data_IF_196103622633
#
_entry.id   IF_196103622633
#
_cell.length_a   1.000
_cell.length_b   1.000
_cell.length_c   1.000
_cell.angle_alpha   90.00
_cell.angle_beta   90.00
_cell.angle_gamma   90.00
#
_symmetry.space_group_name_H-M   'P 1'
#
loop_
_entity.id
_entity.type
_entity.pdbx_description
1 polymer ?
#
# COMPACT_ATOMS: atom_id res chain seq x y z
N UNK A 1 -22.20 11.09 17.93
CA UNK A 1 -21.44 12.45 17.12
C UNK A 1 -22.32 13.31 16.30
N UNK A 2 -22.74 14.40 16.74
CA UNK A 2 -23.33 15.47 15.91
C UNK A 2 -23.13 15.59 14.47
N UNK A 3 -24.00 15.60 13.30
CA UNK A 3 -23.21 15.25 11.87
C UNK A 3 -22.33 16.74 12.05
N UNK A 4 -21.33 16.86 11.90
CA UNK A 4 -20.94 18.09 11.21
C UNK A 4 -21.02 18.69 9.66
N UNK A 5 -21.72 19.49 9.64
CA UNK A 5 -22.15 20.12 9.19
C UNK A 5 -20.97 20.75 7.91
N UNK A 6 -20.74 19.83 6.27
CA UNK A 6 -19.63 20.88 5.82
C UNK A 6 -19.87 21.95 4.88
N UNK A 7 -19.29 23.03 4.94
CA UNK A 7 -19.24 24.23 3.89
C UNK A 7 -18.51 23.74 3.09
N UNK A 8 -19.54 23.60 1.74
CA UNK A 8 -18.47 23.18 0.19
C UNK A 8 -18.50 24.17 -0.25
N UNK A 9 -17.57 24.48 -1.43
CA UNK A 9 -17.39 25.67 -2.13
C UNK A 9 -18.33 25.12 -3.35
N UNK A 10 -18.82 26.61 -4.17
CA UNK A 10 -19.89 26.63 -4.95
C UNK A 10 -19.81 25.53 -6.19
N UNK A 11 -20.52 24.35 -6.91
CA UNK A 11 -20.59 23.47 -7.66
C UNK A 11 -19.71 22.37 -6.66
N UNK A 12 -19.17 22.37 -6.38
CA UNK A 12 -18.44 21.09 -5.66
C UNK A 12 -19.50 20.41 -4.19
N UNK A 13 -19.41 18.95 -4.26
CA UNK A 13 -20.53 18.25 -3.59
C UNK A 13 -19.41 17.57 -2.22
N UNK A 14 -20.18 17.55 -1.35
CA UNK A 14 -19.27 16.74 -0.15
C UNK A 14 -20.79 15.23 0.59
N UNK A 15 -20.03 13.55 -0.19
CA UNK A 15 -20.73 12.55 0.61
C UNK A 15 -19.94 12.19 1.53
N UNK A 16 -20.84 10.97 2.14
CA UNK A 16 -20.45 10.24 3.15
C UNK A 16 -20.67 8.94 3.04
N UNK A 17 -20.14 7.64 2.95
CA UNK A 17 -20.86 6.11 2.55
C UNK A 17 -21.71 5.98 3.80
N UNK A 18 -22.08 6.62 4.52
CA UNK A 18 -23.63 6.80 5.35
C UNK A 18 -24.94 6.95 4.98
N UNK A 19 -24.73 7.95 3.74
CA UNK A 19 -25.62 8.83 3.35
C UNK A 19 -26.14 7.43 2.41
N UNK A 20 -27.93 7.43 2.20
CA UNK A 20 -28.38 6.64 1.15
C UNK A 20 -28.35 6.75 0.04
N UNK A 21 -28.38 8.24 -0.61
CA UNK A 21 -27.97 8.67 -2.06
C UNK A 21 -27.06 7.77 -2.25
N UNK A 22 -26.01 7.39 -2.04
CA UNK A 22 -24.62 7.73 -2.55
C UNK A 22 -23.80 5.82 -3.82
N UNK A 23 -24.81 5.13 -3.94
CA UNK A 23 -24.78 4.40 -5.07
C UNK A 23 -24.31 5.11 -6.25
N UNK A 24 -24.73 6.12 -6.88
CA UNK A 24 -24.31 6.84 -8.17
C UNK A 24 -22.75 7.47 -7.69
N UNK A 25 -23.02 8.25 -6.93
CA UNK A 25 -21.38 8.44 -6.48
C UNK A 25 -20.37 7.36 -6.33
N UNK A 26 -21.04 6.99 -5.17
CA UNK A 26 -19.83 5.76 -5.18
C UNK A 26 -19.38 5.21 -6.23
N UNK A 27 -20.37 4.94 -7.40
CA UNK A 27 -19.83 3.86 -8.49
C UNK A 27 -18.86 5.14 -9.47
N UNK A 28 -19.06 6.33 -9.48
CA UNK A 28 -18.39 7.61 -9.80
C UNK A 28 -16.97 7.34 -9.40
N UNK A 29 -16.89 7.47 -7.61
CA UNK A 29 -15.66 7.53 -7.15
C UNK A 29 -14.98 6.30 -7.96
N UNK A 30 -15.63 5.37 -7.42
CA UNK A 30 -14.77 3.81 -8.34
C UNK A 30 -14.35 3.87 -9.83
N UNK A 31 -14.98 4.56 -10.68
CA UNK A 31 -14.91 4.64 -11.99
C UNK A 31 -13.33 5.52 -12.00
N UNK A 32 -13.46 7.04 -11.36
CA UNK A 32 -12.85 7.77 -11.14
C UNK A 32 -11.23 6.90 -10.23
N UNK A 33 -11.51 6.33 -9.74
CA UNK A 33 -10.60 5.40 -9.13
C UNK A 33 -9.45 4.65 -9.68
N UNK A 34 -10.73 3.58 -10.48
CA UNK A 34 -9.82 3.19 -11.73
C UNK A 34 -9.02 3.86 -13.24
N UNK A 35 -9.81 5.02 -13.27
CA UNK A 35 -9.22 5.54 -14.87
C UNK A 35 -7.94 6.40 -14.27
N UNK A 36 -7.80 7.03 -12.97
CA UNK A 36 -7.40 7.80 -12.69
C UNK A 36 -6.01 7.68 -12.01
N UNK A 37 -6.67 6.87 -11.17
CA UNK A 37 -5.43 5.90 -9.83
C UNK A 37 -4.29 5.54 -10.71
N UNK A 38 -2.93 6.31 -9.92
CA UNK A 38 -1.58 5.39 -10.22
C UNK A 38 -1.17 4.28 -9.78
N UNK A 39 -1.87 3.84 -8.13
CA UNK A 39 -1.61 2.98 -7.16
C UNK A 39 -2.40 2.52 -6.51
N UNK A 40 -1.99 1.29 -5.95
CA UNK A 40 -3.76 0.47 -5.57
C UNK A 40 -3.78 1.38 -4.56
N UNK A 41 -3.47 2.35 -3.56
CA UNK A 41 -4.03 3.01 -2.25
C UNK A 41 -5.17 3.72 -3.10
N UNK A 42 -4.84 4.10 -4.45
CA UNK A 42 -6.64 4.71 -5.33
C UNK A 42 -7.64 4.08 -4.46
N UNK A 43 -8.29 2.94 -4.65
CA UNK A 43 -8.98 2.24 -4.41
C UNK A 43 -9.56 1.92 -3.07
N UNK A 44 -8.31 2.86 -2.00
CA UNK A 44 -8.68 2.74 -0.21
C UNK A 44 -9.72 4.27 -0.07
N UNK A 45 -9.79 4.80 -1.23
CA UNK A 45 -11.18 5.53 -1.36
C UNK A 45 -12.42 4.93 -1.19
N UNK A 46 -12.69 3.89 -1.42
CA UNK A 46 -14.12 2.80 -1.67
C UNK A 46 -14.37 2.46 -0.30
N UNK A 47 -13.18 1.91 0.76
CA UNK A 47 -13.25 1.65 2.13
C UNK A 47 -14.46 2.11 2.76
N UNK A 48 -14.83 1.52 4.06
CA UNK A 48 -16.08 1.83 4.41
C UNK A 48 -15.58 3.16 5.31
N UNK A 49 -16.41 4.12 5.62
CA UNK A 49 -16.28 5.12 6.59
C UNK A 49 -15.39 6.57 6.23
N UNK A 50 -15.31 5.79 4.39
CA UNK A 50 -14.56 7.36 3.59
C UNK A 50 -15.43 8.14 3.53
N UNK A 51 -14.97 9.46 3.26
CA UNK A 51 -15.90 10.73 3.09
C UNK A 51 -14.98 11.20 1.56
N UNK A 52 -16.27 11.99 0.84
CA UNK A 52 -15.97 12.13 -0.62
C UNK A 52 -15.84 13.41 -0.83
N UNK A 53 -14.60 14.03 -1.51
CA UNK A 53 -15.31 15.71 -2.12
C UNK A 53 -15.15 15.54 -3.44
N UNK A 54 -16.02 15.58 -4.22
CA UNK A 54 -15.92 15.49 -5.92
C UNK A 54 -15.64 17.54 -6.23
N UNK A 55 -15.02 17.70 -7.32
CA UNK A 55 -15.35 18.67 -7.93
C UNK A 55 -16.23 19.37 -8.46
N UNK A 56 -16.53 20.14 -8.95
CA UNK A 56 -17.47 21.55 -9.69
C UNK A 56 -18.48 20.91 -10.91
N UNK A 57 -17.02 20.08 -11.41
CA UNK A 57 -17.95 18.93 -12.75
C UNK A 57 -17.82 18.07 -12.99
N UNK A 58 -17.79 17.50 -11.78
CA UNK A 58 -17.90 15.68 -11.40
C UNK A 58 -16.71 15.05 -11.86
N UNK A 59 -15.79 15.40 -12.41
CA UNK A 59 -14.79 14.96 -12.93
C UNK A 59 -13.75 15.07 -12.32
N UNK A 60 -13.73 14.91 -11.20
CA UNK A 60 -12.55 14.20 -9.38
C UNK A 60 -12.88 14.20 -8.70
N UNK A 61 -12.33 13.38 -7.73
CA UNK A 61 -12.58 13.18 -6.03
C UNK A 61 -11.41 12.82 -5.56
N UNK A 62 -12.05 13.16 -4.17
CA UNK A 62 -10.74 12.89 -2.72
C UNK A 62 -11.63 11.90 -2.40
N UNK A 63 -11.14 11.36 -1.78
CA UNK A 63 -11.12 10.28 -0.59
C UNK A 63 -10.40 10.60 1.02
N UNK A 64 -11.07 10.67 1.55
CA UNK A 64 -10.77 11.27 2.66
C UNK A 64 -10.95 10.81 4.44
N UNK A 65 -10.34 10.93 5.34
CA UNK A 65 -10.85 10.66 6.46
C UNK A 65 -10.21 11.74 7.38
N UNK A 66 -11.22 11.84 8.33
CA UNK A 66 -11.23 13.21 9.47
C UNK A 66 -10.82 12.79 10.90
N UNK A 67 -9.58 13.24 11.34
CA UNK A 67 -9.27 13.37 13.05
C UNK A 67 -9.61 14.74 13.25
N UNK A 68 -10.34 15.10 14.10
CA UNK A 68 -10.19 16.52 14.61
C UNK A 68 -10.29 17.26 13.43
N UNK A 69 -9.07 18.31 14.00
CA UNK A 69 -8.99 19.59 12.66
C UNK A 69 -7.95 19.25 11.28
N UNK A 70 -8.04 17.77 10.94
CA UNK A 70 -7.13 17.03 10.38
C UNK A 70 -7.95 16.34 9.22
N UNK A 71 -7.50 16.17 7.87
CA UNK A 71 -7.85 15.26 6.86
C UNK A 71 -6.87 14.85 6.37
N UNK A 72 -7.12 13.37 6.25
CA UNK A 72 -6.13 12.48 6.08
C UNK A 72 -6.30 11.84 4.41
N UNK A 73 -5.96 12.46 3.13
CA UNK A 73 -6.28 11.92 1.87
C UNK A 73 -5.32 10.54 1.75
N UNK A 74 -6.33 9.67 0.81
CA UNK A 74 -5.49 8.06 1.17
C UNK A 74 -5.73 8.23 -0.82
N UNK A 75 -5.31 7.61 -1.55
CA UNK A 75 -5.05 7.49 -3.09
C UNK A 75 -5.04 8.55 -3.69
N UNK A 76 -4.60 9.75 -3.78
CA UNK A 76 -4.44 10.98 -4.17
C UNK A 76 -5.78 12.05 -4.84
N UNK A 77 -5.63 12.09 -5.93
CA UNK A 77 -6.02 13.14 -6.78
C UNK A 77 -6.84 12.41 -8.06
N UNK A 78 -7.88 11.85 -7.70
CA UNK A 78 -8.41 11.01 -8.98
C UNK A 78 -9.14 12.12 -9.69
N UNK A 79 -8.33 12.09 -10.59
CA UNK A 79 -8.75 13.00 -11.73
C UNK A 79 -8.04 12.71 -13.03
N UNK A 80 -8.29 13.53 -14.20
CA UNK A 80 -7.59 13.43 -15.32
C UNK A 80 -6.30 14.87 -14.95
N UNK A 81 -5.29 14.14 -15.42
CA UNK A 81 -3.76 14.87 -14.98
C UNK A 81 -3.75 16.31 -15.41
N UNK A 82 -4.50 17.23 -16.45
CA UNK A 82 -4.66 18.30 -16.60
C UNK A 82 -5.64 19.05 -15.51
N UNK A 83 -6.53 18.21 -14.72
CA UNK A 83 -7.44 18.99 -13.83
C UNK A 83 -7.25 18.90 -12.16
N UNK A 84 -5.55 18.14 -12.00
CA UNK A 84 -5.00 17.58 -10.74
C UNK A 84 -4.86 18.96 -10.36
N UNK A 85 -4.87 19.83 -10.77
CA UNK A 85 -4.49 21.38 -10.26
C UNK A 85 -5.79 22.37 -10.00
N UNK A 86 -7.00 22.07 -10.31
CA UNK A 86 -7.85 22.77 -10.17
C UNK A 86 -8.51 21.94 -8.89
N UNK A 87 -8.90 20.35 -9.38
CA UNK A 87 -9.39 19.36 -7.91
C UNK A 87 -8.70 20.03 -6.26
N UNK A 88 -7.08 20.10 -6.30
CA UNK A 88 -6.38 20.21 -5.42
C UNK A 88 -7.48 22.03 -5.24
N UNK A 89 -7.49 22.84 -5.70
CA UNK A 89 -7.63 24.36 -5.33
C UNK A 89 -8.55 23.65 -4.90
N UNK A 90 -9.95 22.73 -5.06
CA UNK A 90 -11.43 23.34 -4.73
C UNK A 90 -11.12 22.71 -3.53
N UNK A 91 -10.45 21.37 -3.61
CA UNK A 91 -10.21 20.91 -2.33
C UNK A 91 -9.84 21.48 -1.14
N UNK A 92 -8.78 22.74 -1.42
CA UNK A 92 -8.12 23.18 -0.03
C UNK A 92 -9.29 24.54 0.18
N UNK A 93 -9.80 24.84 -1.29
CA UNK A 93 -10.91 25.43 -0.22
C UNK A 93 -11.83 25.15 0.38
N UNK A 94 -12.02 23.92 0.42
CA UNK A 94 -13.43 23.10 1.11
C UNK A 94 -12.37 23.11 2.76
N UNK A 95 -11.45 22.57 2.78
CA UNK A 95 -10.13 22.22 3.82
C UNK A 95 -10.15 23.63 4.35
N UNK A 96 -10.20 24.66 3.90
CA UNK A 96 -10.00 26.29 4.59
C UNK A 96 -11.05 26.54 5.44
N UNK A 97 -12.54 26.35 4.55
CA UNK A 97 -14.01 26.64 4.96
C UNK A 97 -14.46 25.93 6.04
N UNK A 98 -13.91 24.97 6.41
CA UNK A 98 -14.17 23.89 7.58
C UNK A 98 -13.08 23.68 8.74
N UNK A 99 -11.84 25.08 8.75
CA UNK A 99 -10.95 25.10 9.04
C UNK A 99 -9.97 23.46 9.37
N UNK A 100 -9.77 23.07 8.13
CA UNK A 100 -8.61 21.74 8.38
C UNK A 100 -7.79 22.23 8.14
N UNK A 101 -6.48 21.32 7.91
CA UNK A 101 -5.17 21.10 7.86
C UNK A 101 -5.09 19.60 6.90
N UNK A 102 -4.20 19.29 6.19
CA UNK A 102 -4.23 18.40 5.50
C UNK A 102 -3.34 17.66 5.11
N UNK A 103 -3.17 16.30 5.42
CA UNK A 103 -2.02 15.33 4.80
C UNK A 103 -2.52 14.98 3.70
N UNK A 104 -1.80 14.47 2.29
CA UNK A 104 -2.14 13.17 1.22
C UNK A 104 -0.72 12.45 1.30
N UNK A 105 -1.56 11.14 1.53
CA UNK A 105 -0.60 10.01 2.08
C UNK A 105 -0.52 9.24 0.84
N UNK A 106 1.07 8.67 0.99
CA UNK A 106 1.14 8.05 -0.33
C UNK A 106 1.31 8.51 -2.16
N UNK A 107 1.80 9.52 -2.21
CA UNK A 107 1.79 10.30 -3.35
C UNK A 107 3.07 10.15 -4.37
N UNK A 108 3.02 10.07 -5.88
CA UNK A 108 4.08 9.71 -6.03
C UNK A 108 4.50 10.72 -6.96
N UNK A 109 5.99 10.13 -7.61
CA UNK A 109 6.65 11.59 -7.99
C UNK A 109 5.78 12.57 -9.15
N UNK A 110 5.06 11.99 -9.69
CA UNK A 110 4.89 12.51 -11.20
C UNK A 110 3.84 13.55 -10.34
N UNK A 111 3.07 13.80 -9.14
CA UNK A 111 2.19 14.73 -8.66
C UNK A 111 2.78 15.53 -7.78
N UNK A 112 3.88 15.75 -7.66
CA UNK A 112 5.32 16.56 -6.84
C UNK A 112 4.93 18.22 -7.30
N UNK A 113 4.94 18.39 -8.38
CA UNK A 113 4.58 19.39 -9.30
C UNK A 113 3.58 20.19 -8.84
N UNK A 114 3.07 19.70 -8.73
CA UNK A 114 0.67 20.00 -8.21
C UNK A 114 1.19 20.44 -6.62
N UNK A 115 1.43 19.98 -6.01
CA UNK A 115 1.44 20.17 -4.54
C UNK A 115 2.01 21.20 -4.26
N UNK A 116 3.47 20.80 -4.95
CA UNK A 116 4.84 22.28 -4.05
C UNK A 116 4.24 23.29 -5.13
N UNK A 117 3.69 23.58 -6.19
CA UNK A 117 2.42 25.21 -6.52
C UNK A 117 2.24 25.60 -5.56
N UNK A 118 1.55 24.66 -4.67
CA UNK A 118 0.41 24.88 -3.25
C UNK A 118 1.09 24.87 -2.34
N UNK A 119 2.34 25.15 -2.13
CA UNK A 119 3.51 25.30 -1.13
C UNK A 119 3.18 24.04 0.12
N UNK A 120 2.74 23.42 -0.44
CA UNK A 120 3.09 21.80 0.63
C UNK A 120 4.20 21.39 0.99
N UNK A 121 4.74 20.98 1.95
CA UNK A 121 5.69 20.27 2.76
C UNK A 121 5.57 18.65 2.18
N UNK A 122 6.78 18.35 1.46
CA UNK A 122 6.47 17.15 0.84
C UNK A 122 7.92 16.45 1.28
N UNK A 123 7.65 15.01 2.18
CA UNK A 123 9.00 14.42 2.56
C UNK A 123 8.84 13.11 1.78
N UNK A 124 9.93 11.95 1.75
CA UNK A 124 9.93 10.92 1.28
C UNK A 124 9.78 10.01 2.26
N UNK A 125 8.28 9.32 2.10
CA UNK A 125 7.82 8.05 2.87
C UNK A 125 8.32 6.30 3.00
N UNK A 126 8.96 6.26 1.84
CA UNK A 126 8.72 4.80 1.00
C UNK A 126 9.29 4.88 0.04
N UNK A 127 8.84 3.59 -0.70
CA UNK A 127 9.22 3.45 -2.47
C UNK A 127 8.22 1.82 -2.55
N UNK A 128 7.50 1.92 -3.76
CA UNK A 128 6.65 1.05 -4.40
C UNK A 128 7.52 0.34 -5.11
N UNK A 129 7.51 -1.35 -4.89
CA UNK A 129 8.24 -2.14 -5.67
C UNK A 129 7.24 -2.68 -7.04
N UNK A 130 7.54 -2.25 -8.33
CA UNK A 130 6.77 -2.90 -9.46
C UNK A 130 7.41 -3.69 -10.21
N UNK A 131 6.99 -4.56 -10.64
CA UNK A 131 7.59 -5.80 -11.54
C UNK A 131 6.61 -5.36 -12.79
N UNK A 132 8.09 -5.62 -14.00
CA UNK A 132 8.18 -4.85 -15.65
C UNK A 132 7.31 -6.60 -16.03
N UNK A 133 6.11 -6.92 -16.25
CA UNK A 133 5.55 -8.49 -16.87
C UNK A 133 6.33 -8.46 -18.33
N UNK A 134 6.37 -7.28 -19.05
CA UNK A 134 6.92 -7.33 -20.21
C UNK A 134 8.08 -8.15 -20.63
N UNK A 135 8.92 -7.77 -19.68
CA UNK A 135 10.26 -7.99 -19.50
C UNK A 135 10.70 -9.37 -18.63
N UNK A 136 9.63 -9.60 -17.26
CA UNK A 136 10.01 -10.28 -16.75
C UNK A 136 9.89 -12.16 -17.48
N UNK A 137 11.41 -12.76 -17.47
CA UNK A 137 10.97 -14.10 -17.30
C UNK A 137 11.25 -15.33 -16.52
N UNK A 138 11.10 -14.79 -15.56
CA UNK A 138 11.01 -15.81 -14.23
C UNK A 138 12.20 -17.11 -14.17
N UNK A 139 13.44 -16.83 -15.36
CA UNK A 139 14.38 -17.92 -15.54
C UNK A 139 15.61 -17.07 -14.78
N UNK A 140 16.95 -18.12 -14.73
CA UNK A 140 17.94 -17.83 -14.55
C UNK A 140 18.25 -18.17 -13.59
N UNK A 141 19.24 -17.41 -12.93
CA UNK A 141 19.79 -17.20 -11.62
C UNK A 141 18.95 -16.11 -10.42
N UNK A 142 18.88 -15.15 -11.54
CA UNK A 142 18.21 -14.25 -10.17
C UNK A 142 16.85 -14.77 -9.81
N UNK A 143 16.01 -15.61 -10.59
CA UNK A 143 14.61 -15.88 -10.26
C UNK A 143 15.08 -17.54 -9.44
N UNK A 144 15.98 -17.75 -9.29
CA UNK A 144 16.06 -18.72 -9.04
C UNK A 144 15.09 -19.50 -7.35
N UNK A 145 15.34 -18.16 -6.76
CA UNK A 145 14.49 -18.54 -5.10
C UNK A 145 12.62 -18.44 -5.49
N UNK A 146 12.48 -17.63 -6.36
CA UNK A 146 10.90 -17.78 -6.63
C UNK A 146 10.65 -18.95 -7.28
N UNK A 147 10.96 -19.70 -8.22
CA UNK A 147 10.82 -20.89 -8.83
C UNK A 147 11.11 -22.14 -7.84
N UNK A 148 12.16 -21.98 -6.76
CA UNK A 148 12.18 -22.64 -5.91
C UNK A 148 10.58 -22.88 -5.22
N UNK A 149 10.51 -21.86 -4.59
CA UNK A 149 8.95 -21.72 -4.06
C UNK A 149 8.09 -22.52 -4.54
N UNK A 150 7.70 -22.13 -6.06
CA UNK A 150 6.75 -22.72 -6.98
C UNK A 150 7.08 -24.22 -6.75
N UNK A 151 7.92 -24.57 -7.26
CA UNK A 151 8.67 -26.07 -7.45
C UNK A 151 8.01 -26.89 -6.27
N UNK A 152 8.64 -26.35 -4.95
CA UNK A 152 8.33 -26.67 -3.87
C UNK A 152 6.77 -27.09 -3.35
N UNK A 153 5.99 -25.79 -4.07
CA UNK A 153 4.30 -25.80 -3.88
C UNK A 153 3.98 -26.89 -4.54
N UNK A 154 4.14 -26.90 -6.01
CA UNK A 154 3.76 -28.06 -6.92
C UNK A 154 3.76 -29.13 -6.56
N UNK A 155 4.92 -29.69 -6.05
CA UNK A 155 5.31 -30.99 -5.56
C UNK A 155 4.49 -31.51 -4.42
N UNK A 156 4.17 -30.19 -3.79
CA UNK A 156 3.13 -30.72 -2.56
C UNK A 156 1.87 -30.29 -2.87
N UNK A 157 1.29 -30.57 -4.01
CA UNK A 157 0.16 -30.97 -4.63
C UNK A 157 -0.76 -29.00 -4.67
N UNK A 158 0.03 -28.54 -4.14
CA UNK A 158 -0.62 -26.68 -3.90
C UNK A 158 -0.95 -26.04 -5.70
N UNK A 159 -1.99 -26.03 -5.94
CA UNK A 159 -2.65 -25.31 -7.24
C UNK A 159 -3.05 -23.67 -7.05
N UNK A 160 -3.23 -22.94 -8.19
CA UNK A 160 -3.14 -21.42 -8.04
C UNK A 160 -4.94 -21.63 -8.76
N UNK A 161 -6.07 -21.25 -8.24
CA UNK A 161 -7.01 -20.55 -9.29
C UNK A 161 -7.99 -19.64 -8.98
N UNK A 162 -8.12 -18.68 -9.73
CA UNK A 162 -8.98 -17.55 -10.12
C UNK A 162 -9.97 -17.23 -9.69
N UNK A 163 -10.72 -17.00 -8.96
CA UNK A 163 -12.31 -17.12 -8.34
C UNK A 163 -12.63 -16.07 -8.94
N UNK A 164 -14.24 -15.95 -10.06
CA UNK A 164 -14.68 -15.01 -10.32
C UNK A 164 -15.68 -15.29 -9.03
N UNK A 165 -16.08 -13.86 -8.68
CA UNK A 165 -16.83 -13.49 -7.23
C UNK A 165 -18.29 -13.71 -7.69
N UNK A 166 -19.27 -14.46 -7.76
CA UNK A 166 -20.44 -14.50 -7.45
C UNK A 166 -21.41 -14.58 -6.61
N UNK A 167 -21.92 -13.03 -5.95
CA UNK A 167 -22.36 -12.77 -4.97
C UNK A 167 -24.04 -14.16 -5.00
N UNK A 168 -24.52 -14.47 -6.08
CA UNK A 168 -25.74 -15.09 -6.02
C UNK A 168 -25.62 -16.34 -5.63
N UNK A 169 -24.40 -17.25 -6.43
CA UNK A 169 -24.49 -18.35 -6.07
C UNK A 169 -24.32 -18.97 -4.78
N UNK A 170 -25.05 -20.22 -4.68
CA UNK A 170 -24.74 -20.92 -3.18
C UNK A 170 -23.05 -21.08 -2.50
N UNK A 171 -22.44 -21.86 -3.61
CA UNK A 171 -21.45 -22.42 -3.18
C UNK A 171 -20.08 -21.34 -3.25
N UNK A 172 -20.36 -20.21 -3.51
CA UNK A 172 -19.24 -19.00 -3.70
C UNK A 172 -19.49 -18.75 -1.57
N UNK A 173 -20.74 -17.87 -1.55
CA UNK A 173 -21.24 -17.43 -0.28
C UNK A 173 -21.05 -18.24 1.00
N UNK A 174 -21.60 -19.62 0.99
CA UNK A 174 -21.75 -20.35 2.11
C UNK A 174 -20.71 -21.47 1.96
N UNK A 175 -20.02 -21.72 1.51
CA UNK A 175 -18.88 -22.64 1.08
C UNK A 175 -17.16 -21.98 0.73
N UNK A 176 -17.27 -20.86 0.18
CA UNK A 176 -15.99 -20.40 -0.32
C UNK A 176 -15.62 -18.86 1.09
N UNK A 177 -16.67 -18.45 1.00
CA UNK A 177 -16.28 -17.19 1.74
C UNK A 177 -15.80 -17.40 3.14
N UNK A 178 -16.80 -18.37 3.72
CA UNK A 178 -16.08 -19.30 4.96
C UNK A 178 -15.10 -19.71 5.61
N UNK A 179 -14.23 -19.88 4.42
CA UNK A 179 -13.12 -20.56 4.17
C UNK A 179 -12.17 -19.57 4.18
N UNK A 180 -12.02 -18.60 3.86
CA UNK A 180 -11.28 -17.10 3.22
C UNK A 180 -11.59 -16.78 4.12
N UNK A 181 -12.73 -16.30 5.26
CA UNK A 181 -12.96 -15.61 6.34
C UNK A 181 -12.15 -16.44 7.60
N UNK A 182 -11.59 -17.76 7.25
CA UNK A 182 -11.02 -18.56 8.57
C UNK A 182 -9.71 -18.57 8.13
N UNK A 183 -9.23 -18.47 7.11
CA UNK A 183 -8.10 -18.09 6.34
C UNK A 183 -7.28 -16.80 6.94
N UNK A 184 -8.40 -15.93 6.85
CA UNK A 184 -8.05 -14.31 7.53
C UNK A 184 -7.65 -14.10 8.87
N UNK A 185 -8.85 -15.17 9.71
CA UNK A 185 -8.67 -14.92 11.06
C UNK A 185 -7.75 -15.62 11.57
N UNK A 186 -7.59 -16.87 11.00
CA UNK A 186 -6.00 -17.48 11.19
C UNK A 186 -4.75 -16.43 10.93
N UNK A 187 -4.92 -16.06 10.21
CA UNK A 187 -3.42 -15.31 9.67
C UNK A 187 -3.13 -14.16 10.56
N UNK A 188 -4.82 -13.25 10.81
CA UNK A 188 -4.36 -12.28 11.90
C UNK A 188 -3.97 -12.70 13.04
N UNK A 189 -4.68 -13.69 13.42
CA UNK A 189 -4.35 -14.49 14.60
C UNK A 189 -2.52 -14.93 14.84
N UNK A 190 -1.88 -14.73 13.53
CA UNK A 190 -0.39 -15.04 13.20
C UNK A 190 0.51 -13.89 14.03
N UNK A 191 -0.10 -12.30 13.74
CA UNK A 191 -0.08 -11.00 13.54
C UNK A 191 0.62 -10.65 14.96
N UNK A 192 1.10 -9.46 15.05
CA UNK A 192 1.42 -8.74 16.29
C UNK A 192 -0.23 -8.03 16.49
N UNK A 193 -0.89 -7.52 15.83
CA UNK A 193 -2.42 -7.06 15.85
C UNK A 193 -3.34 -7.37 16.39
N UNK A 194 -3.00 -8.61 15.91
CA UNK A 194 -4.53 -9.99 16.14
C UNK A 194 -5.75 -9.44 15.18
N UNK A 195 -5.49 -8.54 14.52
CA UNK A 195 -6.59 -8.02 13.90
C UNK A 195 -6.24 -7.05 12.17
N UNK A 196 -7.32 -6.42 11.77
CA UNK A 196 -6.87 -5.94 10.55
C UNK A 196 -6.78 -4.56 10.56
N UNK A 197 -5.92 -4.02 10.31
CA UNK A 197 -5.12 -2.97 10.06
C UNK A 197 -6.27 -1.60 9.48
N UNK A 198 -6.34 -0.44 9.40
CA UNK A 198 -7.00 0.32 8.43
C UNK A 198 -6.42 1.74 7.81
N UNK A 199 -7.19 2.53 7.45
CA UNK A 199 -6.63 3.67 6.56
C UNK A 199 -5.67 3.52 5.33
N UNK A 200 -4.68 2.57 5.56
CA UNK A 200 -3.53 2.92 4.09
C UNK A 200 -3.97 1.16 3.96
N UNK A 201 -4.38 0.61 4.19
CA UNK A 201 -4.81 -1.14 3.98
C UNK A 201 -5.88 -1.51 3.73
N UNK A 202 -6.39 -2.14 2.78
CA UNK A 202 -8.11 -2.63 2.37
C UNK A 202 -8.11 -3.83 3.69
N UNK A 203 -9.31 -3.58 3.86
CA UNK A 203 -9.94 -4.41 4.61
C UNK A 203 -10.60 -5.63 3.74
N UNK A 204 -10.66 -7.00 4.20
CA UNK A 204 -11.33 -8.16 3.60
C UNK A 204 -12.93 -8.11 2.96
N UNK A 205 -13.57 -7.57 2.10
CA UNK A 205 -14.87 -7.59 1.84
C UNK A 205 -14.90 -8.48 0.55
N UNK A 206 -15.96 -9.72 0.64
CA UNK A 206 -15.53 -10.73 -0.05
C UNK A 206 -17.18 -10.98 -0.47
N UNK A 207 -18.25 -9.76 -0.60
CA UNK A 207 -19.20 -8.93 -0.86
C UNK A 207 -19.29 -8.20 -1.58
N UNK A 208 -18.11 -7.71 -1.73
CA UNK A 208 -18.00 -6.41 -2.87
C UNK A 208 -16.46 -6.49 -3.35
N UNK A 209 -16.80 -6.75 -4.00
CA UNK A 209 -14.83 -6.80 -4.87
C UNK A 209 -14.31 -6.07 -5.52
N UNK A 210 -15.62 -5.22 -6.33
CA UNK A 210 -15.65 -4.13 -7.39
C UNK A 210 -14.79 -4.84 -8.68
N UNK A 211 -14.04 -4.23 -9.51
CA UNK A 211 -12.89 -4.93 -10.16
C UNK A 211 -12.35 -5.65 -10.03
N UNK A 212 -11.63 -5.77 -8.16
CA UNK A 212 -10.64 -6.51 -7.65
C UNK A 212 -10.64 -7.81 -7.60
N UNK A 213 -9.40 -8.34 -8.43
CA UNK A 213 -9.10 -10.89 -8.45
C UNK A 213 -9.20 -10.85 -7.29
N UNK A 214 -9.62 -12.40 -7.20
CA UNK A 214 -9.64 -13.10 -5.86
C UNK A 214 -8.81 -14.20 -6.51
N UNK A 215 -7.56 -14.49 -6.42
CA UNK A 215 -6.87 -15.74 -6.40
C UNK A 215 -6.40 -16.50 -5.12
N UNK A 216 -6.88 -18.15 -5.57
CA UNK A 216 -6.65 -18.84 -4.10
C UNK A 216 -5.80 -20.12 -4.20
N UNK A 217 -5.00 -20.28 -3.38
CA UNK A 217 -4.02 -21.33 -3.25
C UNK A 217 -4.72 -22.21 -2.65
N UNK A 218 -4.95 -23.62 -3.91
CA UNK A 218 -5.47 -24.76 -2.80
C UNK A 218 -4.70 -26.00 -3.15
N UNK A 219 -4.31 -26.26 -1.66
CA UNK A 219 -3.74 -27.51 -1.38
C UNK A 219 -4.66 -28.76 -0.77
N UNK A 220 -3.88 -30.06 -0.70
CA UNK A 220 -4.66 -31.31 -0.26
C UNK A 220 -5.34 -31.49 0.76
N UNK A 221 -5.20 -30.08 1.72
CA UNK A 221 -5.97 -30.05 3.30
C UNK A 221 -7.35 -28.96 2.67
N UNK A 222 -6.99 -28.28 1.50
CA UNK A 222 -8.08 -27.22 0.61
C UNK A 222 -7.35 -25.69 1.21
N UNK A 223 -8.10 -25.02 1.15
CA UNK A 223 -7.54 -23.76 0.87
C UNK A 223 -6.45 -23.14 1.48
N UNK A 224 -5.44 -22.85 1.38
CA UNK A 224 -4.43 -22.53 2.10
C UNK A 224 -3.92 -21.34 2.06
N UNK A 225 -4.35 -20.49 1.03
CA UNK A 225 -3.76 -18.96 0.88
C UNK A 225 -4.58 -18.13 -0.44
N UNK A 226 -4.87 -17.21 -0.04
CA UNK A 226 -5.46 -16.20 -0.86
C UNK A 226 -4.57 -14.89 -1.33
N UNK A 227 -4.98 -14.12 -2.46
CA UNK A 227 -4.42 -12.91 -2.47
C UNK A 227 -5.67 -12.06 -3.41
N UNK A 228 -6.03 -10.87 -3.13
CA UNK A 228 -6.48 -9.99 -3.56
C UNK A 228 -5.76 -8.77 -4.00
N UNK A 229 -5.83 -8.68 -5.47
CA UNK A 229 -5.17 -7.80 -6.39
C UNK A 229 -6.33 -6.92 -7.05
N UNK A 230 -5.72 -5.52 -6.52
CA UNK A 230 -6.29 -4.50 -7.00
C UNK A 230 -5.84 -3.57 -8.02
N UNK A 231 -7.02 -3.33 -9.33
CA UNK A 231 -6.32 -2.41 -10.53
C UNK A 231 -5.69 -0.94 -10.15
N UNK A 232 -5.28 -0.17 -10.76
CA UNK A 232 -4.94 0.94 -11.87
C UNK A 232 -4.30 1.20 -12.90
N UNK A 233 -3.79 2.39 -12.87
CA UNK A 233 -3.76 2.50 -13.95
C UNK A 233 -4.70 1.96 -15.52
N UNK A 234 -5.76 2.11 -15.26
CA UNK A 234 -7.15 1.59 -16.11
C UNK A 234 -6.56 0.22 -16.08
N UNK A 235 -6.28 -0.50 -15.39
CA UNK A 235 -6.03 -2.26 -15.91
C UNK A 235 -4.85 -2.53 -15.97
N UNK A 236 -3.53 -1.48 -16.31
CA UNK A 236 -2.45 -2.42 -17.04
C UNK A 236 -1.59 -2.37 -15.78
N UNK A 237 -1.65 -1.74 -14.67
CA UNK A 237 -1.03 -2.13 -13.32
C UNK A 237 -2.28 -2.69 -12.46
N UNK A 238 -1.67 -3.94 -11.87
CA UNK A 238 -2.57 -4.54 -10.83
C UNK A 238 -1.38 -4.85 -9.16
N UNK A 239 -2.04 -4.76 -8.20
CA UNK A 239 -1.30 -4.76 -7.10
C UNK A 239 -1.65 -5.76 -5.84
N UNK A 240 -1.00 -6.90 -5.53
CA UNK A 240 -1.10 -7.94 -4.73
C UNK A 240 -1.39 -7.22 -3.45
N UNK A 241 -2.34 -6.43 -2.94
CA UNK A 241 -2.49 -5.51 -1.50
C UNK A 241 -2.87 -6.20 -0.31
N UNK A 242 -3.73 -7.45 -0.74
CA UNK A 242 -4.41 -8.32 0.37
C UNK A 242 -3.78 -9.45 0.31
N UNK A 243 -2.86 -10.27 0.99
CA UNK A 243 -2.66 -11.65 0.66
C UNK A 243 -2.54 -12.44 2.38
N UNK A 244 -3.28 -13.26 2.30
CA UNK A 244 -3.42 -14.61 3.62
C UNK A 244 -3.13 -15.59 3.50
N UNK A 245 -2.60 -16.62 4.49
CA UNK A 245 -2.17 -18.00 4.50
C UNK A 245 -2.91 -18.73 5.21
N UNK A 246 -2.64 -19.67 6.08
CA UNK A 246 -2.59 -20.66 6.74
C UNK A 246 -1.69 -20.59 7.86
N UNK A 247 -1.56 -21.18 9.03
CA UNK A 247 -0.08 -21.22 9.84
C UNK A 247 0.11 -22.26 9.32
N UNK A 248 -0.72 -23.75 8.86
CA UNK A 248 -0.21 -24.75 8.55
C UNK A 248 -0.26 -24.67 6.78
N UNK A 249 -0.16 -23.60 6.16
CA UNK A 249 0.17 -23.74 4.84
C UNK A 249 1.22 -23.71 4.59
N UNK A 250 1.48 -24.49 2.94
CA UNK A 250 2.81 -24.95 2.42
C UNK A 250 3.83 -23.59 2.33
N UNK A 251 4.73 -23.69 2.95
CA UNK A 251 6.27 -23.25 2.66
C UNK A 251 6.45 -22.39 1.75
N UNK A 252 5.92 -21.39 1.41
CA UNK A 252 6.28 -20.69 -0.15
C UNK A 252 5.09 -20.20 -0.94
N UNK A 253 3.92 -20.81 -0.16
CA UNK A 253 2.33 -20.59 -0.99
C UNK A 253 2.22 -19.35 -1.62
N UNK A 254 2.64 -18.14 -0.54
CA UNK A 254 2.41 -16.30 -0.76
C UNK A 254 3.07 -16.35 -2.46
N UNK A 255 4.40 -16.44 -1.85
CA UNK A 255 5.52 -16.43 -3.51
C UNK A 255 4.74 -17.43 -4.49
N UNK A 256 4.79 -18.80 -4.55
CA UNK A 256 4.32 -19.77 -5.47
C UNK A 256 2.91 -18.38 -5.95
N UNK A 257 2.17 -17.82 -5.35
CA UNK A 257 0.39 -17.40 -5.69
C UNK A 257 0.97 -15.78 -6.44
N UNK A 258 1.49 -15.37 -5.56
CA UNK A 258 2.27 -13.86 -6.49
C UNK A 258 2.97 -14.59 -7.81
N UNK A 259 3.64 -15.18 -8.00
CA UNK A 259 4.28 -15.79 -9.41
C UNK A 259 3.12 -16.63 -9.98
N UNK A 260 2.54 -17.11 -9.67
CA UNK A 260 1.36 -17.91 -10.81
C UNK A 260 0.61 -16.52 -10.89
N UNK A 261 0.22 -15.54 -10.22
CA UNK A 261 -0.49 -14.47 -10.67
C UNK A 261 0.05 -13.39 -11.28
N UNK A 262 1.01 -13.72 -11.56
CA UNK A 262 2.70 -12.70 -12.85
C UNK A 262 2.52 -13.04 -13.65
N UNK A 263 2.45 -14.71 -13.68
CA UNK A 263 2.21 -15.66 -15.24
C UNK A 263 1.02 -15.32 -16.06
N UNK A 264 -0.01 -15.30 -14.96
CA UNK A 264 -1.47 -14.61 -15.59
C UNK A 264 -1.92 -13.66 -16.16
N UNK A 265 -1.37 -12.74 -15.14
CA UNK A 265 -1.22 -11.40 -15.72
C UNK A 265 -0.40 -11.10 -17.19
N UNK A 266 0.69 -11.35 -17.26
CA UNK A 266 1.77 -11.54 -18.49
C UNK A 266 0.98 -12.49 -19.49
N UNK A 267 0.34 -13.21 -19.13
CA UNK A 267 -0.22 -14.28 -20.64
C UNK A 267 -1.71 -13.32 -21.18
N UNK A 268 -2.38 -12.28 -20.27
CA UNK A 268 -3.58 -11.37 -20.48
C UNK A 268 -3.06 -10.46 -21.42
N UNK A 269 -2.19 -9.68 -20.59
CA UNK A 269 -1.17 -8.92 -21.75
C UNK A 269 -1.13 -7.17 -20.75
N UNK A 270 -0.85 -7.83 -19.66
CA UNK A 270 -1.13 -6.48 -18.54
C UNK A 270 0.15 -6.46 -18.41
N UNK A 271 0.86 -5.25 -18.69
CA UNK A 271 2.36 -4.66 -18.36
C UNK A 271 3.13 -4.80 -17.02
N UNK A 272 2.46 -4.47 -15.42
CA UNK A 272 2.94 -4.51 -14.63
C UNK A 272 2.20 -5.07 -13.58
N UNK A 273 2.76 -5.42 -12.41
CA UNK A 273 2.94 -5.81 -11.37
C UNK A 273 3.18 -5.54 -9.82
N UNK A 274 2.61 -4.35 -9.32
CA UNK A 274 2.48 -3.92 -7.86
C UNK A 274 2.97 -4.96 -6.68
N UNK A 275 4.01 -4.58 -5.93
CA UNK A 275 3.83 -5.32 -4.67
C UNK A 275 3.55 -4.97 -3.72
N UNK A 276 2.84 -3.74 -3.45
CA UNK A 276 2.90 -2.90 -2.83
C UNK A 276 3.78 -2.09 -2.02
N UNK A 277 3.41 -0.58 -1.48
CA UNK A 277 4.60 0.41 -0.75
C UNK A 277 5.23 -0.47 0.19
N UNK A 278 6.68 -0.49 0.40
CA UNK A 278 7.53 -0.69 1.02
C UNK A 278 7.44 0.59 1.77
N UNK A 279 7.57 0.75 3.26
CA UNK A 279 7.65 1.90 4.19
C UNK A 279 9.01 2.37 4.46
N UNK A 280 9.17 3.27 5.06
CA UNK A 280 10.68 3.84 5.23
C UNK A 280 11.72 3.36 4.20
N UNK A 281 11.36 3.35 3.19
CA UNK A 281 12.49 2.34 2.03
C UNK A 281 13.08 3.63 1.86
N UNK A 282 14.50 3.61 2.09
CA UNK A 282 15.91 4.71 1.60
C UNK A 282 15.25 5.63 1.58
N UNK A 283 14.44 6.36 2.61
CA UNK A 283 14.18 7.84 3.21
C UNK A 283 14.59 8.59 3.39
N UNK A 284 16.37 8.41 3.77
CA UNK A 284 17.38 9.48 3.79
C UNK A 284 17.73 10.29 2.45
N UNK A 285 17.05 9.88 1.08
CA UNK A 285 17.35 10.58 0.07
C UNK A 285 16.74 11.91 0.30
N UNK A 286 16.96 12.81 0.72
CA UNK A 286 16.14 14.63 0.81
C UNK A 286 15.15 14.54 -0.34
N UNK A 287 14.53 15.50 -0.37
CA UNK A 287 13.72 16.45 -0.82
C UNK A 287 13.71 18.08 -0.63
N UNK A 288 13.58 18.44 -1.74
CA UNK A 288 13.65 19.84 -1.63
C UNK A 288 12.72 20.35 -0.44
N UNK A 289 11.75 20.82 -0.22
CA UNK A 289 10.83 20.59 1.35
C UNK A 289 10.69 19.44 2.22
N UNK A 290 11.66 19.05 2.37
CA UNK A 290 11.38 17.61 3.41
C UNK A 290 11.23 18.29 4.65
N UNK A 291 10.76 17.17 5.35
CA UNK A 291 10.28 17.57 6.54
C UNK A 291 11.56 17.03 7.51
N UNK A 292 12.59 17.30 8.28
CA UNK A 292 13.42 17.24 8.97
C UNK A 292 12.63 15.84 10.24
N UNK A 293 11.36 16.02 10.81
CA UNK A 293 10.74 15.13 11.47
C UNK A 293 10.36 14.29 10.84
N UNK A 294 9.83 14.25 9.66
CA UNK A 294 9.21 13.11 8.92
C UNK A 294 10.55 11.85 8.75
N UNK A 295 11.44 12.73 8.05
CA UNK A 295 12.49 12.28 7.68
C UNK A 295 13.21 11.18 9.31
N UNK A 296 13.52 11.75 10.44
CA UNK A 296 14.00 10.94 11.45
C UNK A 296 13.23 10.50 11.85
N UNK A 297 11.77 10.06 11.52
CA UNK A 297 10.75 9.44 12.06
C UNK A 297 10.94 7.98 11.30
N UNK A 298 10.58 8.56 9.87
CA UNK A 298 11.17 7.44 8.86
C UNK A 298 12.28 6.81 9.02
N UNK A 299 12.94 6.96 9.40
CA UNK A 299 14.73 6.72 9.64
C UNK A 299 14.74 5.60 10.92
N UNK A 300 14.05 6.55 11.79
CA UNK A 300 13.58 5.63 13.02
C UNK A 300 13.11 4.58 13.02
N UNK A 301 12.31 4.58 12.53
CA UNK A 301 11.20 3.46 12.39
C UNK A 301 11.83 2.08 11.91
N UNK A 302 12.35 2.39 10.25
CA UNK A 302 13.35 1.41 9.59
C UNK A 302 14.17 0.61 10.81
N UNK A 303 15.17 1.68 11.45
CA UNK A 303 16.08 1.21 12.58
C UNK A 303 15.73 0.49 13.67
N UNK A 304 14.23 0.91 14.55
CA UNK A 304 13.87 0.49 15.96
C UNK A 304 12.97 -0.17 15.73
N UNK A 305 11.66 0.22 15.08
CA UNK A 305 10.42 -0.88 15.06
C UNK A 305 9.71 -1.96 14.14
N UNK A 306 11.36 -2.76 13.97
CA UNK A 306 11.13 -3.96 13.26
C UNK A 306 10.10 -4.92 14.23
N UNK A 307 10.58 -4.71 15.04
CA UNK A 307 9.46 -5.53 16.18
C UNK A 307 8.23 -5.58 16.09
N UNK A 308 7.56 -3.99 15.75
CA UNK A 308 5.74 -3.74 15.25
C UNK A 308 5.60 -4.20 13.99
N UNK A 309 6.32 -3.82 13.33
CA UNK A 309 5.59 -3.84 11.48
C UNK A 309 7.42 -4.13 11.28
N UNK A 310 7.68 -5.08 10.48
CA UNK A 310 8.75 -5.88 9.65
C UNK A 310 8.96 -5.80 8.71
N UNK A 311 9.28 -4.35 8.39
CA UNK A 311 9.41 -3.57 7.01
C UNK A 311 10.93 -4.41 6.34
N UNK A 312 11.41 -4.19 6.86
CA UNK A 312 13.10 -5.28 6.31
C UNK A 312 13.01 -6.60 5.66
N UNK A 313 12.02 -7.62 6.45
CA UNK A 313 11.99 -8.89 5.83
C UNK A 313 10.38 -8.57 4.82
N UNK A 314 9.56 -7.70 4.68
CA UNK A 314 9.12 -7.19 3.67
C UNK A 314 9.70 -6.86 2.75
N UNK A 315 10.67 -5.85 2.65
CA UNK A 315 11.68 -5.31 1.11
C UNK A 315 12.16 -6.70 0.59
N UNK A 316 12.47 -7.40 2.17
CA UNK A 316 13.51 -8.71 1.25
C UNK A 316 12.77 -9.87 0.53
N UNK A 317 11.49 -10.06 0.98
CA UNK A 317 10.68 -10.83 0.35
C UNK A 317 10.53 -10.42 -1.35
N UNK A 318 10.22 -8.96 -0.98
CA UNK A 318 9.86 -8.40 -2.55
C UNK A 318 10.44 -7.95 -3.37
N UNK A 319 11.72 -8.05 -2.91
CA UNK A 319 13.16 -7.59 -3.89
C UNK A 319 13.30 -8.92 -4.67
N UNK A 320 13.04 -9.93 -4.07
CA UNK A 320 13.23 -11.61 -4.68
C UNK A 320 12.47 -11.78 -6.45
N UNK A 321 11.00 -10.98 -6.73
CA UNK A 321 10.95 -10.57 -8.00
C UNK A 321 11.63 -9.64 -8.82
N UNK A 322 12.55 -9.07 -8.20
CA UNK A 322 13.36 -8.48 -9.06
C UNK A 322 12.43 -7.11 -9.52
N UNK A 323 11.64 -6.30 -8.71
CA UNK A 323 11.01 -4.71 -9.02
C UNK A 323 11.64 -3.62 -9.48
N UNK A 324 11.42 -3.16 -9.86
CA UNK A 324 11.82 -1.41 -10.21
C UNK A 324 10.91 -0.89 -9.51
N UNK A 325 11.74 0.36 -8.50
CA UNK A 325 11.23 0.96 -7.58
C UNK A 325 10.02 2.72 -8.10
N UNK A 326 8.99 3.03 -7.55
CA UNK A 326 8.94 4.21 -7.56
C UNK A 326 8.92 4.73 -6.30
N UNK A 327 8.86 6.29 -6.14
CA UNK A 327 9.21 6.64 -4.66
C UNK A 327 7.48 7.63 -4.22
N UNK A 328 7.83 7.30 -2.90
CA UNK A 328 6.09 7.47 -2.60
C UNK A 328 6.29 8.72 -1.17
N UNK A 329 5.24 9.60 -1.63
CA UNK A 329 5.83 10.91 -0.43
C UNK A 329 4.58 11.40 0.50
N UNK A 330 4.53 11.66 1.66
CA UNK A 330 3.67 12.49 2.23
C UNK A 330 3.38 14.28 1.51
N UNK A 331 2.63 14.58 1.58
CA UNK A 331 2.40 16.08 1.32
C UNK A 331 1.74 16.83 2.44
N UNK A 332 2.27 17.51 3.25
CA UNK A 332 0.86 18.12 4.08
C UNK A 332 0.54 19.75 3.99
N UNK A 333 -0.23 19.87 3.93
CA UNK A 333 -0.66 21.65 4.43
C UNK A 333 -1.38 22.09 5.48
N UNK A 334 -0.64 23.32 5.94
CA UNK A 334 0.34 24.10 5.58
C UNK A 334 1.69 23.65 6.38
N UNK A 335 1.60 22.25 6.87
CA UNK A 335 3.07 22.13 7.06
C UNK A 335 2.76 20.14 8.01
N UNK A 336 3.54 19.49 7.95
CA UNK A 336 3.63 18.50 8.64
C UNK A 336 3.67 18.86 10.54
N UNK A 337 2.64 18.78 11.08
CA UNK A 337 2.88 18.37 12.59
C UNK A 337 2.82 17.16 12.87
N UNK A 338 3.82 17.58 14.48
CA UNK A 338 3.66 16.10 15.39
C UNK A 338 2.66 15.12 15.62
N UNK A 339 1.24 16.03 15.79
CA UNK A 339 0.31 15.31 16.55
C UNK A 339 -0.95 14.78 15.35
N UNK A 340 -0.86 15.65 13.96
CA UNK A 340 -1.81 14.95 13.40
C UNK A 340 -0.81 13.51 12.55
N UNK A 341 0.24 13.25 12.43
CA UNK A 341 1.54 12.67 11.88
C UNK A 341 0.93 11.11 13.07
N UNK A 342 1.21 11.62 14.10
CA UNK A 342 0.86 10.31 15.55
C UNK A 342 -0.32 9.62 15.63
N UNK A 343 -1.13 11.19 14.91
CA UNK A 343 -2.65 10.26 15.13
C UNK A 343 -3.07 9.34 13.41
N UNK A 344 -2.55 9.66 12.49
CA UNK A 344 -2.24 9.22 11.29
C UNK A 344 -2.09 7.62 11.87
N UNK A 345 -0.66 7.33 12.62
CA UNK A 345 -0.12 5.98 12.98
C UNK A 345 -1.54 5.38 14.36
N UNK A 346 -2.12 5.86 14.64
CA UNK A 346 -2.71 5.52 15.83
C UNK A 346 -4.26 4.93 14.79
N UNK A 347 -4.29 5.68 13.69
CA UNK A 347 -5.83 5.61 13.06
C UNK A 347 -5.46 4.00 12.07
N UNK A 348 -4.22 4.24 11.61
CA UNK A 348 -3.85 2.76 10.92
C UNK A 348 -3.66 1.64 11.62
N UNK A 349 -3.92 1.71 13.08
CA UNK A 349 -3.77 0.84 14.07
C UNK A 349 -2.44 0.27 14.72
N UNK A 350 -1.54 0.98 14.02
CA UNK A 350 -0.07 0.16 14.39
C UNK A 350 0.48 0.83 15.93
N UNK A 351 -0.14 1.12 16.81
CA UNK A 351 0.38 1.90 17.90
C UNK A 351 -0.18 1.30 18.96
N UNK A 352 -1.29 0.42 18.58
CA UNK A 352 -1.80 -0.24 19.89
C UNK A 352 -2.09 -2.44 19.70
N UNK A 353 -0.19 -2.32 19.31
CA UNK A 353 -0.47 -4.18 19.80
C UNK A 353 -1.32 -4.81 20.56
N UNK A 354 -1.69 -6.12 20.31
CA UNK A 354 -1.94 -7.24 21.32
C UNK A 354 -1.29 -6.88 22.14
N UNK A 355 -1.51 -6.07 23.24
CA UNK A 355 -0.56 -6.69 24.50
C UNK A 355 0.04 -7.56 25.01
N UNK A 356 -1.41 -9.20 25.13
CA UNK A 356 -1.43 -10.18 25.40
C UNK A 356 -0.41 -11.29 24.52
N UNK A 357 -0.51 -10.60 23.51
CA UNK A 357 0.30 -11.77 22.43
C UNK A 357 1.43 -10.80 22.44
N UNK A 358 1.69 -9.69 22.33
CA UNK A 358 3.07 -8.79 22.50
C UNK A 358 4.31 -9.96 22.88
N UNK A 359 4.12 -10.64 24.04
CA UNK A 359 5.69 -10.95 24.35
C UNK A 359 5.67 -12.42 24.06
N UNK A 360 4.99 -13.41 23.48
CA UNK A 360 4.90 -14.56 22.72
C UNK A 360 5.39 -14.12 21.38
N UNK A 361 4.94 -13.43 21.03
CA UNK A 361 5.04 -12.90 19.27
C UNK A 361 6.91 -12.21 19.89
N UNK A 362 7.34 -11.68 20.49
CA UNK A 362 8.65 -11.50 20.30
C UNK A 362 9.31 -12.25 20.79
N UNK A 363 9.05 -13.54 21.74
CA UNK A 363 9.61 -14.85 21.66
C UNK A 363 10.19 -15.40 20.65
N UNK A 364 8.71 -15.52 19.76
CA UNK A 364 9.09 -15.75 18.17
C UNK A 364 10.00 -15.41 17.07
N UNK A 365 9.61 -14.00 17.18
CA UNK A 365 10.28 -13.11 16.80
C UNK A 365 12.17 -13.61 17.22
N UNK A 366 12.30 -12.85 18.17
CA UNK A 366 13.59 -13.26 18.47
C UNK A 366 14.39 -14.35 18.29
N UNK A 367 13.51 -15.42 18.30
CA UNK A 367 14.08 -17.02 18.18
C UNK A 367 14.58 -16.89 16.10
N UNK A 368 13.17 -16.36 15.60
CA UNK A 368 13.72 -16.16 13.71
C UNK A 368 15.12 -15.14 13.51
N UNK A 369 15.12 -14.17 14.54
CA UNK A 369 16.08 -12.81 14.67
C UNK A 369 17.43 -13.41 14.45
N UNK A 370 17.99 -14.48 15.23
CA UNK A 370 18.84 -15.64 15.24
C UNK A 370 19.44 -16.20 13.90
N UNK A 371 19.09 -15.53 12.92
CA UNK A 371 19.29 -15.99 11.41
C UNK A 371 19.06 -14.88 10.43
N UNK A 372 19.32 -13.24 11.11
CA UNK A 372 19.28 -11.86 10.29
C UNK A 372 20.29 -11.97 9.22
N UNK A 373 21.07 -12.61 9.21
CA UNK A 373 22.58 -12.51 8.64
C UNK A 373 22.20 -12.82 6.94
N UNK A 374 21.28 -12.93 6.53
CA UNK A 374 20.88 -12.86 5.14
C UNK A 374 19.58 -12.05 4.39
N UNK A 375 19.33 -10.62 4.94
CA UNK A 375 18.07 -10.09 4.62
C UNK A 375 19.37 -9.08 3.66
N UNK A 376 17.89 -8.81 2.98
CA UNK A 376 18.46 -7.65 1.27
C UNK A 376 18.60 -6.23 2.34
N UNK A 377 20.18 -5.96 1.61
CA UNK A 377 20.05 -4.63 2.26
C UNK A 377 20.16 -3.60 1.03
N UNK A 378 19.12 -2.80 1.23
CA UNK A 378 18.49 -1.90 0.54
C UNK A 378 19.67 -0.87 -0.04
N UNK A 379 20.97 -0.93 0.64
CA UNK A 379 21.97 0.39 0.10
C UNK A 379 22.85 -0.51 -0.70
N UNK A 380 22.99 -1.92 -0.39
CA UNK A 380 24.02 -2.71 -1.56
C UNK A 380 23.41 -3.60 -3.02
N UNK A 381 22.59 -3.36 -2.67
CA UNK A 381 21.54 -3.90 -3.72
C UNK A 381 21.41 -2.91 -5.10
N UNK A 382 21.65 -4.01 -6.10
CA UNK A 382 21.17 -2.69 -7.15
C UNK A 382 20.08 -2.82 -7.49
N UNK A 383 19.17 -1.68 -7.78
CA UNK A 383 17.85 -1.44 -8.17
C UNK A 383 17.75 -0.23 -9.70
N UNK A 384 16.42 -0.69 -9.41
CA UNK A 384 16.06 0.53 -10.64
C UNK A 384 15.38 1.40 -10.34
N UNK A 385 15.49 2.70 -10.37
CA UNK A 385 14.43 3.80 -9.54
C UNK A 385 13.46 4.73 -10.61
N UNK A 386 12.19 4.63 -10.92
CA UNK A 386 11.64 5.14 -12.26
C UNK A 386 10.79 5.64 -11.81
N UNK A 387 10.20 7.26 -12.09
CA UNK A 387 9.43 8.22 -11.54
C UNK A 387 8.12 7.76 -11.90
N UNK A 388 7.84 7.40 -13.35
CA UNK A 388 6.32 6.71 -14.24
C UNK A 388 6.01 5.45 -14.36
N UNK A 389 5.09 5.36 -14.98
CA UNK A 389 5.25 3.61 -15.53
C UNK A 389 4.54 4.23 -17.22
N UNK A 390 5.35 3.63 -17.53
CA UNK A 390 5.45 3.87 -19.74
C UNK A 390 3.68 2.76 -19.53
N UNK A 391 2.76 3.42 -18.78
CA UNK A 391 1.45 2.97 -19.68
C UNK A 391 0.87 3.89 -21.07
N UNK A 392 0.05 2.88 -21.95
CA UNK A 392 -0.52 3.23 -23.09
C UNK A 392 -1.98 4.54 -22.60
N UNK A 393 -1.50 5.53 -23.30
CA UNK A 393 -2.76 6.42 -23.37
C UNK A 393 -2.70 7.43 -21.85
N UNK A 394 -1.46 7.32 -21.68
CA UNK A 394 -1.40 9.20 -20.39
C UNK A 394 0.35 9.18 -20.30
N UNK A 395 0.44 10.07 -20.66
CA UNK A 395 1.83 10.65 -20.60
C UNK A 395 2.97 9.85 -20.21
N UNK A 396 3.83 10.03 -21.73
CA UNK A 396 5.21 10.86 -22.20
C UNK A 396 6.30 9.83 -22.10
N UNK A 397 7.07 9.96 -22.70
CA UNK A 397 8.10 8.83 -23.32
C UNK A 397 9.40 8.74 -21.80
N UNK A 398 10.05 7.57 -21.79
CA UNK A 398 10.91 7.13 -20.66
C UNK A 398 12.40 7.48 -20.99
N UNK A 399 12.86 8.79 -20.31
CA UNK A 399 14.41 8.50 -20.12
C UNK A 399 14.77 8.10 -18.67
N UNK A 400 15.31 6.94 -18.33
CA UNK A 400 16.06 6.42 -17.41
C UNK A 400 16.54 7.47 -16.82
N UNK A 401 16.68 8.18 -16.03
CA UNK A 401 17.20 9.01 -14.97
C UNK A 401 18.35 7.58 -14.55
N UNK A 402 19.90 8.13 -14.91
CA UNK A 402 20.93 7.73 -14.28
C UNK A 402 20.48 7.80 -12.53
N UNK A 403 21.14 6.55 -11.63
CA UNK A 403 21.34 6.65 -10.51
C UNK A 403 22.02 7.54 -10.34
N UNK A 404 21.93 8.66 -9.61
CA UNK A 404 23.10 10.20 -9.02
C UNK A 404 23.84 8.74 -8.56
N UNK A 405 25.03 9.53 -8.23
CA UNK A 405 26.34 8.82 -7.43
C UNK A 405 26.21 8.74 -5.72
N UNK A 406 26.27 7.82 -5.55
CA UNK A 406 25.90 7.24 -4.11
C UNK A 406 26.76 8.62 -2.97
N UNK A 407 25.71 9.09 -1.79
CA UNK A 407 26.38 10.15 -0.88
C UNK A 407 26.00 9.45 -0.07
N UNK A 408 26.77 8.54 0.77
CA UNK A 408 26.26 7.89 2.11
C UNK A 408 26.16 8.83 3.03
N UNK A 409 25.17 8.44 3.17
CA UNK A 409 24.42 9.18 4.56
C UNK A 409 25.35 9.38 5.95
N UNK A 410 25.94 9.90 6.68
CA UNK A 410 26.79 10.15 7.47
C UNK A 410 26.13 9.25 8.78
N UNK A 411 26.58 8.29 9.65
CA UNK A 411 25.95 7.62 10.53
C UNK A 411 25.48 8.61 11.76
N UNK A 412 24.28 8.62 12.04
CA UNK A 412 23.56 9.03 12.83
C UNK A 412 24.26 8.52 13.93
N UNK A 413 25.21 8.93 15.06
CA UNK A 413 25.54 8.34 16.08
C UNK A 413 24.18 7.81 17.43
N UNK A 414 23.93 6.42 16.93
CA UNK A 414 23.02 5.87 18.00
C UNK A 414 24.13 5.54 19.58
N UNK A 415 24.00 6.27 20.09
CA UNK A 415 24.44 6.14 21.47
C UNK A 415 24.14 4.17 21.74
N UNK A 416 24.96 3.26 22.05
CA UNK A 416 24.52 2.02 22.28
C UNK A 416 24.31 2.13 24.18
N UNK A 417 23.12 1.58 24.15
CA UNK A 417 23.02 1.63 26.11
C UNK A 417 24.38 0.96 25.96
N UNK A 418 25.41 1.11 27.31
CA UNK A 418 26.08 0.56 27.92
C UNK A 418 25.61 -0.51 28.72
N UNK A 419 25.99 -1.87 28.31
CA UNK A 419 25.70 -3.22 28.83
C UNK A 419 26.78 -3.09 30.11
N UNK A 420 25.99 -2.34 31.42
CA UNK A 420 26.89 -2.87 32.38
C UNK A 420 27.03 -4.31 32.67
N UNK A 421 28.59 -4.70 32.63
CA UNK A 421 28.68 -5.91 33.51
C UNK A 421 28.46 -5.94 34.85
N UNK A 422 27.09 -6.83 35.28
CA UNK A 422 27.53 -7.18 36.55
C UNK A 422 28.23 -8.38 36.70
N UNK A 423 29.40 -8.20 37.42
CA UNK A 423 30.35 -9.44 37.90
C UNK A 423 29.28 -10.00 39.35
#
# INVERSE_FOLDING_TARGET
MPQTQWKVPPGCTHASHRDELDHLRHALAEQLAFLHGESYDSYLLLEPGRQYFFSSDDQGVVGFSTWRNHLYVVGGLLTAPHQKAQLLREFLEFAQLNHKDVSFLNLLASDLPVFRSQQFEVSKIGEEPVVDLRTATWRGREFEWVRRQENFCLRNGVSMEEVEPDFDCRWYREELVPQLEEVSRQHLADTVYGRELSLVVSRLQLDNMLRRRLFVARGPAGIEAFVVATPACDGQLWAVETYRRRPTATRGVIAFLILQIARQLQSEGTPFLSLCQVPALRVNRGTASDSRFVRNGMSFWWNCLPWFYDVPRQYHFKSRFRPSYRECFIASYPRTACLPLLAFFFKWGIIWPDFKRLPMQMLRRMRKWRHAERLADPNQEQFELIERLPVAGGCGLIEPVAAPAFVPAEPIAVARPAVASAR
#
